data_IF_016523908466
#
_entry.id   IF_016523908466
#
_cell.length_a   1.000
_cell.length_b   1.000
_cell.length_c   1.000
_cell.angle_alpha   90.00
_cell.angle_beta   90.00
_cell.angle_gamma   90.00
#
_symmetry.space_group_name_H-M   'P 1'
#
loop_
_entity.id
_entity.type
_entity.pdbx_description
1 polymer ?
#
# COMPACT_ATOMS: atom_id res chain seq x y z
N UNK A 1 -21.66 -0.11 16.29
CA UNK A 1 -21.97 0.68 15.13
C UNK A 1 -20.41 1.61 14.57
N UNK A 2 -20.58 1.81 13.39
CA UNK A 2 -20.16 3.01 13.44
C UNK A 2 -19.20 3.56 14.13
N UNK A 3 -20.39 4.39 14.95
CA UNK A 3 -20.08 5.73 15.95
C UNK A 3 -19.37 4.52 16.98
N UNK A 4 -19.45 3.73 17.58
CA UNK A 4 -18.54 2.66 18.53
C UNK A 4 -17.10 2.94 18.39
N UNK A 5 -16.71 2.49 16.94
CA UNK A 5 -15.49 2.19 16.22
C UNK A 5 -14.85 3.20 16.52
N UNK A 6 -15.17 4.78 16.17
CA UNK A 6 -15.06 6.21 15.97
C UNK A 6 -14.64 6.49 16.99
N UNK A 7 -15.53 6.40 18.11
CA UNK A 7 -15.10 6.48 19.80
C UNK A 7 -14.14 6.08 20.39
N UNK A 8 -13.85 4.82 20.04
CA UNK A 8 -12.72 3.98 20.68
C UNK A 8 -11.61 3.91 19.91
N UNK A 9 -11.37 4.44 18.83
CA UNK A 9 -10.31 4.65 17.91
C UNK A 9 -9.05 5.70 18.17
N UNK A 10 -8.02 5.13 19.08
CA UNK A 10 -7.09 6.21 19.03
C UNK A 10 -6.71 7.05 18.06
N UNK A 11 -6.45 8.30 18.06
CA UNK A 11 -6.01 9.45 17.32
C UNK A 11 -4.33 8.95 16.47
N UNK A 12 -3.78 8.15 16.76
CA UNK A 12 -2.62 7.88 16.16
C UNK A 12 -2.85 6.69 15.52
N UNK A 13 -4.04 5.94 15.43
CA UNK A 13 -4.42 4.74 14.00
C UNK A 13 -4.90 5.54 13.23
N UNK A 14 -6.09 6.50 13.33
CA UNK A 14 -6.31 7.29 12.30
C UNK A 14 -5.37 8.24 11.61
N UNK A 15 -4.56 8.57 12.32
CA UNK A 15 -3.47 9.17 11.80
C UNK A 15 -2.48 8.40 11.12
N UNK A 16 -2.19 7.20 11.56
CA UNK A 16 -1.77 6.35 10.58
C UNK A 16 -2.36 5.93 9.21
N UNK A 17 -3.25 5.73 9.16
CA UNK A 17 -3.88 5.42 7.82
C UNK A 17 -3.78 6.38 7.13
N UNK A 18 -4.43 8.02 7.52
CA UNK A 18 -4.21 8.87 6.71
C UNK A 18 -2.97 9.48 6.43
N UNK A 19 -1.99 9.50 6.76
CA UNK A 19 -0.43 9.28 6.67
C UNK A 19 0.05 8.44 5.83
N UNK A 20 -0.27 7.17 6.16
CA UNK A 20 0.30 6.41 4.88
C UNK A 20 -0.24 6.49 3.56
N UNK A 21 -1.71 6.63 3.48
CA UNK A 21 -2.00 7.31 2.00
C UNK A 21 -1.46 8.22 1.25
N UNK A 22 -1.09 9.43 2.56
CA UNK A 22 -0.20 10.48 1.86
C UNK A 22 0.39 10.14 1.71
N UNK A 23 1.91 9.26 2.00
CA UNK A 23 3.05 8.89 1.86
C UNK A 23 3.00 8.01 0.15
N UNK A 24 2.11 6.96 0.35
CA UNK A 24 1.93 6.60 -0.97
C UNK A 24 1.59 7.59 -2.14
N UNK A 25 0.60 8.32 -2.24
CA UNK A 25 0.18 9.48 -3.15
C UNK A 25 1.43 10.02 -3.65
N UNK A 26 2.15 10.19 -2.78
CA UNK A 26 3.64 11.19 -3.05
C UNK A 26 4.46 10.12 -3.90
N UNK A 27 4.66 8.98 -3.40
CA UNK A 27 5.14 7.67 -4.04
C UNK A 27 4.98 7.84 -5.89
N UNK A 28 3.86 7.81 -5.72
CA UNK A 28 2.83 7.84 -7.50
C UNK A 28 3.07 9.32 -7.69
N UNK A 29 3.01 9.84 -6.93
CA UNK A 29 3.29 11.31 -7.92
C UNK A 29 4.41 11.16 -8.39
N UNK A 30 5.53 11.07 -7.54
CA UNK A 30 6.69 11.42 -8.09
C UNK A 30 7.17 9.93 -9.02
N UNK A 31 6.36 8.72 -9.00
CA UNK A 31 6.61 7.89 -10.16
C UNK A 31 6.06 8.54 -11.73
N UNK A 32 5.09 8.99 -11.33
CA UNK A 32 4.45 9.56 -12.89
C UNK A 32 5.04 11.01 -13.23
N UNK A 33 5.25 11.58 -12.14
CA UNK A 33 6.34 12.89 -12.78
C UNK A 33 8.12 12.54 -13.65
N UNK A 34 8.38 11.18 -13.11
CA UNK A 34 9.68 10.50 -14.01
C UNK A 34 9.53 9.19 -15.25
N UNK A 35 7.31 9.15 -15.67
CA UNK A 35 7.54 7.88 -16.36
C UNK A 35 6.10 8.49 -16.81
N UNK A 36 6.35 9.11 -18.48
CA UNK A 36 5.14 9.83 -18.68
C UNK A 36 4.52 8.70 -19.75
N UNK A 37 3.02 8.33 -19.65
CA UNK A 37 2.55 7.20 -20.16
C UNK A 37 2.51 6.29 -19.80
N UNK A 38 2.90 5.57 -18.76
CA UNK A 38 3.14 4.37 -17.31
C UNK A 38 1.34 3.58 -17.40
N UNK A 39 2.02 2.95 -16.35
CA UNK A 39 0.83 2.02 -15.43
C UNK A 39 0.94 2.08 -14.35
N UNK A 40 -0.05 2.78 -13.71
CA UNK A 40 -0.31 2.54 -12.19
C UNK A 40 -1.42 1.18 -11.68
N UNK A 41 -0.83 0.23 -10.79
CA UNK A 41 -1.75 -0.98 -10.75
C UNK A 41 -1.92 -1.02 -9.18
N UNK A 42 -3.28 -0.92 -8.68
CA UNK A 42 -3.61 -0.96 -7.44
C UNK A 42 -3.41 -2.39 -7.46
N UNK A 43 -3.29 -3.65 -6.37
CA UNK A 43 -3.80 -4.41 -5.68
C UNK A 43 -4.10 -4.90 -4.39
N UNK A 44 -5.63 -5.36 -4.53
CA UNK A 44 -6.31 -5.44 -3.28
C UNK A 44 -6.61 -4.09 -3.39
N UNK A 45 -7.36 -3.14 -4.31
CA UNK A 45 -7.77 -2.09 -4.94
C UNK A 45 -8.72 -1.29 -3.59
N UNK A 46 -9.71 -2.15 -3.02
CA UNK A 46 -10.61 -1.93 -2.38
C UNK A 46 -11.32 -0.66 -2.26
N UNK A 47 -11.15 0.24 -1.92
CA UNK A 47 -12.22 1.59 -1.76
C UNK A 47 -10.92 2.58 -2.27
N UNK A 48 -10.03 2.23 -2.38
CA UNK A 48 -8.97 3.26 -2.56
C UNK A 48 -9.27 4.37 -4.15
N UNK A 49 -8.81 6.08 -3.72
CA UNK A 49 -9.39 6.88 -4.60
C UNK A 49 -8.59 7.70 -4.93
N UNK A 50 -7.22 7.17 -4.79
CA UNK A 50 -5.62 8.17 -5.39
C UNK A 50 -6.24 7.94 -6.88
N UNK A 51 -6.68 7.49 -7.34
CA UNK A 51 -6.65 8.15 -9.16
C UNK A 51 -7.78 9.44 -8.93
N UNK A 52 -8.69 10.03 -8.38
CA UNK A 52 -9.78 10.70 -7.78
C UNK A 52 -8.64 11.86 -7.72
N UNK A 53 -7.78 11.63 -6.44
CA UNK A 53 -6.86 12.50 -5.74
C UNK A 53 -5.65 12.89 -6.81
N UNK A 54 -5.21 12.22 -7.53
CA UNK A 54 -3.51 12.17 -8.48
C UNK A 54 -3.98 12.83 -9.65
N UNK A 55 -5.23 12.65 -10.21
CA UNK A 55 -5.76 13.39 -11.32
C UNK A 55 -4.73 13.37 -12.52
N UNK A 56 -3.99 12.08 -12.82
CA UNK A 56 -3.30 12.25 -13.86
C UNK A 56 -3.73 11.37 -15.32
N UNK A 57 -4.14 12.05 -16.73
CA UNK A 57 -4.77 12.10 -17.42
C UNK A 57 -3.51 11.43 -18.75
N UNK A 58 -2.68 11.18 -18.76
CA UNK A 58 -1.71 10.34 -19.37
C UNK A 58 -1.05 9.00 -19.11
N UNK A 59 -1.55 8.36 -18.05
CA UNK A 59 -1.08 7.54 -17.56
C UNK A 59 -2.43 6.41 -17.50
N UNK A 60 -2.49 4.72 -17.26
CA UNK A 60 -3.53 3.94 -17.10
C UNK A 60 -3.29 3.59 -15.41
N UNK A 61 -4.90 4.04 -15.10
CA UNK A 61 -4.96 3.19 -13.59
C UNK A 61 -5.71 1.92 -13.70
N UNK A 62 -4.99 0.35 -12.97
CA UNK A 62 -5.85 -0.30 -13.21
C UNK A 62 -5.91 -0.61 -11.62
N UNK A 63 -7.31 -0.87 -11.41
CA UNK A 63 -7.76 -1.18 -9.59
C UNK A 63 -8.23 -2.53 -9.90
N UNK A 64 -7.38 -4.18 -8.90
CA UNK A 64 -7.59 -5.22 -9.23
C UNK A 64 -7.91 -5.49 -7.72
N UNK A 65 -8.89 -6.29 -7.63
CA UNK A 65 -9.36 -6.88 -6.24
C UNK A 65 -10.55 -8.21 -6.49
N UNK A 66 -10.91 -9.01 -5.74
CA UNK A 66 -11.94 -9.83 -6.11
C UNK A 66 -13.13 -9.00 -6.83
N UNK A 67 -13.65 -9.76 -7.51
CA UNK A 67 -14.77 -9.60 -7.70
C UNK A 67 -15.91 -8.85 -8.13
N UNK A 68 -16.01 -9.22 -6.41
CA UNK A 68 -17.92 -8.66 -5.48
C UNK A 68 -16.63 -7.77 -4.92
N UNK A 69 -16.17 -7.16 -4.76
CA UNK A 69 -15.26 -5.95 -4.27
C UNK A 69 -14.99 -4.81 -5.49
N UNK A 70 -14.85 -5.33 -6.16
CA UNK A 70 -14.87 -4.29 -7.42
C UNK A 70 -16.04 -4.02 -8.37
N UNK A 71 -17.15 -4.93 -8.14
CA UNK A 71 -18.70 -4.59 -8.50
C UNK A 71 -18.65 -3.48 -7.16
N UNK A 72 -19.11 -3.96 -5.96
CA UNK A 72 -19.07 -2.49 -5.11
C UNK A 72 -18.30 -1.44 -5.07
N UNK A 73 -16.79 -1.48 -5.41
CA UNK A 73 -16.05 -0.16 -5.47
C UNK A 73 -16.44 0.74 -7.02
N UNK A 74 -17.25 -0.10 -8.24
CA UNK A 74 -17.89 0.17 -9.54
C UNK A 74 -19.34 0.95 -9.40
N UNK A 75 -19.83 0.74 -8.32
CA UNK A 75 -21.24 1.62 -7.84
C UNK A 75 -20.71 2.71 -6.78
N UNK A 76 -20.18 2.30 -6.01
CA UNK A 76 -20.35 3.43 -4.68
C UNK A 76 -19.45 4.56 -5.11
N UNK A 77 -17.77 4.56 -6.52
CA UNK A 77 -17.41 5.26 -6.68
C UNK A 77 -17.05 5.59 -8.43
N UNK A 78 -17.65 4.66 -9.27
CA UNK A 78 -17.97 5.05 -10.26
C UNK A 78 -16.21 4.32 -10.88
N UNK A 79 -15.90 4.72 -12.17
CA UNK A 79 -14.92 4.62 -12.46
C UNK A 79 -14.58 6.01 -13.82
N UNK A 80 -13.12 6.29 -14.05
CA UNK A 80 -12.87 7.24 -14.75
C UNK A 80 -12.36 7.14 -16.00
N UNK A 81 -11.98 7.83 -17.44
CA UNK A 81 -11.41 7.59 -18.43
C UNK A 81 -10.28 6.61 -18.45
N UNK A 82 -9.44 6.43 -17.80
CA UNK A 82 -8.40 5.59 -17.72
C UNK A 82 -7.86 4.94 -16.64
N UNK A 83 -8.85 4.64 -15.88
CA UNK A 83 -9.07 3.55 -14.81
C UNK A 83 -9.77 2.56 -15.68
N UNK A 84 -9.26 1.39 -15.19
CA UNK A 84 -9.72 0.22 -15.53
C UNK A 84 -9.85 -0.82 -14.38
N UNK A 85 -10.85 -1.49 -14.06
CA UNK A 85 -11.49 -2.17 -12.75
C UNK A 85 -11.40 -3.52 -13.63
N UNK A 86 -10.64 -4.54 -12.50
CA UNK A 86 -10.49 -5.76 -13.00
C UNK A 86 -10.85 -6.72 -11.53
N UNK A 87 -11.74 -7.41 -11.89
CA UNK A 87 -12.03 -8.22 -10.93
C UNK A 87 -11.23 -9.38 -10.94
N UNK A 88 -10.40 -9.90 -9.98
CA UNK A 88 -9.69 -11.60 -10.08
C UNK A 88 -8.99 -11.73 -8.75
N UNK A 89 -8.58 -12.58 -8.65
CA UNK A 89 -7.70 -12.90 -7.17
C UNK A 89 -6.18 -12.38 -7.67
N UNK A 90 -5.91 -11.21 -6.51
CA UNK A 90 -4.07 -10.52 -7.46
C UNK A 90 -2.96 -11.39 -7.52
N UNK A 91 -2.97 -12.80 -6.82
CA UNK A 91 -2.48 -14.05 -7.40
C UNK A 91 -1.94 -14.49 -7.97
N UNK A 92 -3.29 -14.66 -8.89
CA UNK A 92 -3.69 -15.41 -9.95
C UNK A 92 -2.98 -14.67 -11.37
N UNK A 93 -2.12 -13.52 -11.32
CA UNK A 93 -1.67 -13.09 -12.52
C UNK A 93 -2.59 -13.15 -13.81
N UNK A 94 -3.67 -13.04 -13.73
CA UNK A 94 -4.66 -13.13 -14.65
C UNK A 94 -5.02 -11.20 -15.33
N UNK A 95 -4.62 -10.05 -13.94
CA UNK A 95 -4.18 -8.98 -14.39
C UNK A 95 -3.39 -8.54 -15.10
N UNK A 96 -2.45 -9.05 -15.41
CA UNK A 96 -1.32 -8.73 -16.14
C UNK A 96 -1.70 -9.02 -17.37
N UNK A 97 -2.61 -9.33 -18.14
CA UNK A 97 -3.08 -10.03 -19.65
C UNK A 97 -3.86 -8.36 -20.13
N UNK A 98 -4.22 -7.70 -19.15
CA UNK A 98 -4.85 -6.47 -19.64
C UNK A 98 -3.58 -4.81 -19.07
N UNK A 99 -2.67 -5.39 -19.05
CA UNK A 99 -1.38 -4.38 -19.20
C UNK A 99 -0.76 -4.19 -20.47
N UNK A 100 -0.49 -2.83 -20.38
CA UNK A 100 0.49 -2.53 -21.54
C UNK A 100 2.09 -3.05 -21.34
N UNK A 101 2.65 -4.32 -20.86
CA UNK A 101 3.59 -4.54 -20.29
C UNK A 101 5.08 -3.94 -20.98
N UNK A 102 5.17 -3.19 -22.09
CA UNK A 102 6.09 -2.40 -22.80
C UNK A 102 6.06 -1.12 -21.28
N UNK A 103 5.20 -0.61 -21.05
CA UNK A 103 5.09 0.67 -20.31
C UNK A 103 5.79 0.39 -19.43
N UNK A 104 6.28 1.31 -17.99
CA UNK A 104 6.78 1.50 -16.91
C UNK A 104 5.83 1.20 -16.02
N UNK A 105 5.97 0.01 -15.32
CA UNK A 105 4.65 0.23 -14.47
C UNK A 105 4.75 0.45 -12.49
N UNK A 106 4.08 0.88 -11.98
CA UNK A 106 4.27 0.56 -10.39
C UNK A 106 2.86 -0.23 -10.13
N UNK A 107 3.43 -0.94 -9.20
CA UNK A 107 2.36 -1.79 -8.24
C UNK A 107 2.21 -0.90 -6.87
N UNK A 108 1.32 -0.96 -6.65
CA UNK A 108 0.64 -0.33 -5.21
C UNK A 108 0.17 -1.13 -4.69
N UNK A 109 0.79 -1.75 -3.30
CA UNK A 109 -0.72 -2.50 -2.39
C UNK A 109 -0.36 -1.52 -1.04
N UNK A 110 -1.34 -1.44 -1.04
CA UNK A 110 -1.80 -0.27 0.41
C UNK A 110 -2.66 -0.97 1.69
N UNK A 111 -2.27 -1.55 2.41
CA UNK A 111 -2.76 -2.21 3.69
C UNK A 111 -3.31 -3.85 3.24
N UNK A 112 -2.57 -4.60 2.33
CA UNK A 112 -2.68 -5.94 1.69
C UNK A 112 -1.60 -6.72 2.08
N UNK A 113 -0.44 -6.92 2.23
CA UNK A 113 0.79 -7.93 2.37
C UNK A 113 0.67 -8.04 4.16
N UNK A 114 0.26 -7.49 4.65
CA UNK A 114 -0.28 -7.91 6.09
C UNK A 114 -0.66 -9.19 5.96
N UNK A 115 -1.71 -9.01 5.49
CA UNK A 115 -2.42 -10.05 5.50
C UNK A 115 -1.84 -12.20 4.97
N UNK A 116 -1.01 -11.93 4.28
CA UNK A 116 -0.35 -12.86 3.49
C UNK A 116 1.08 -13.26 4.66
N UNK A 117 1.70 -14.54 3.97
CA UNK A 117 2.92 -15.10 4.96
C UNK A 117 4.32 -14.70 3.68
N UNK A 118 5.28 -14.04 4.05
CA UNK A 118 6.24 -14.08 3.85
C UNK A 118 7.11 -14.74 2.62
N UNK A 119 6.51 -16.00 2.25
CA UNK A 119 7.21 -16.79 1.30
C UNK A 119 6.20 -16.46 -0.03
N UNK A 120 4.82 -16.29 0.65
CA UNK A 120 3.75 -16.01 -0.50
C UNK A 120 4.11 -14.74 -1.09
N UNK A 121 4.53 -13.74 -0.31
CA UNK A 121 4.91 -12.45 -0.95
C UNK A 121 5.81 -12.73 -1.43
N UNK A 122 7.17 -12.77 -1.11
CA UNK A 122 8.11 -13.23 -1.83
C UNK A 122 8.38 -14.12 -3.85
N UNK A 123 7.28 -15.08 -3.25
CA UNK A 123 6.69 -15.89 -4.36
C UNK A 123 5.97 -15.10 -5.59
N UNK A 124 4.98 -14.14 -4.80
CA UNK A 124 4.64 -13.25 -5.88
C UNK A 124 5.29 -12.48 -6.33
N UNK A 125 6.35 -11.43 -5.72
CA UNK A 125 7.19 -10.46 -6.37
C UNK A 125 8.23 -11.27 -7.23
N UNK A 126 8.09 -12.54 -7.65
CA UNK A 126 9.08 -13.18 -8.35
C UNK A 126 8.39 -13.37 -9.25
N UNK A 127 6.76 -13.86 -9.47
CA UNK A 127 5.91 -13.70 -10.40
C UNK A 127 5.63 -12.11 -11.27
N UNK A 128 5.65 -11.19 -10.78
CA UNK A 128 5.55 -10.21 -10.91
C UNK A 128 7.17 -10.04 -11.82
N UNK A 129 7.92 -10.06 -11.48
CA UNK A 129 9.21 -9.51 -12.07
C UNK A 129 9.35 -10.45 -12.98
N UNK A 130 9.22 -11.54 -13.34
CA UNK A 130 8.82 -12.29 -14.68
C UNK A 130 8.23 -11.96 -15.78
N UNK A 131 6.93 -11.09 -15.05
CA UNK A 131 5.73 -10.77 -16.08
C UNK A 131 5.71 -9.42 -16.62
N UNK A 132 6.31 -8.64 -16.09
CA UNK A 132 6.85 -7.16 -16.14
C UNK A 132 7.94 -6.53 -15.93
N UNK A 133 8.59 -6.34 -17.44
CA UNK A 133 9.87 -6.11 -17.23
C UNK A 133 10.51 -4.82 -17.05
N UNK A 134 9.60 -3.68 -16.79
CA UNK A 134 9.84 -2.37 -16.10
C UNK A 134 8.73 -2.05 -15.20
N UNK A 135 9.03 -2.68 -13.91
CA UNK A 135 8.34 -2.54 -12.75
C UNK A 135 8.92 -2.15 -11.56
N UNK A 136 7.88 -1.62 -11.20
CA UNK A 136 8.34 -0.91 -9.61
C UNK A 136 7.14 -1.41 -8.61
N UNK A 137 7.42 -1.00 -7.34
CA UNK A 137 6.27 -2.00 -6.14
C UNK A 137 6.38 -0.64 -5.32
N UNK A 138 5.69 -0.53 -4.59
CA UNK A 138 4.72 0.30 -3.70
C UNK A 138 4.47 0.08 -2.24
N UNK A 139 4.76 -0.48 -1.18
CA UNK A 139 3.78 -1.51 -0.45
C UNK A 139 3.92 -0.71 0.79
N UNK A 140 2.78 -0.78 2.04
CA UNK A 140 3.39 -0.10 3.38
C UNK A 140 3.82 -1.77 4.11
N UNK A 141 4.49 -1.40 5.09
CA UNK A 141 4.85 -2.61 6.03
C UNK A 141 4.93 -1.97 7.48
N UNK A 142 5.04 -3.24 8.08
CA UNK A 142 5.28 -3.07 9.75
C UNK A 142 6.95 -4.00 9.94
N UNK A 143 7.55 -3.54 10.97
CA UNK A 143 8.41 -3.86 11.85
C UNK A 143 7.83 -5.78 12.77
N UNK A 144 8.56 -6.22 13.16
CA UNK A 144 7.96 -7.84 13.57
C UNK A 144 7.14 -7.20 15.19
N UNK A 145 7.70 -5.88 15.87
CA UNK A 145 7.26 -5.34 17.31
C UNK A 145 5.68 -4.59 16.98
N UNK A 146 5.92 -3.70 15.66
CA UNK A 146 4.61 -3.24 15.45
C UNK A 146 3.55 -3.95 15.48
N UNK A 147 4.34 -5.31 14.39
CA UNK A 147 3.44 -6.38 14.03
C UNK A 147 2.17 -6.81 15.26
N UNK A 148 3.22 -7.17 16.17
CA UNK A 148 2.33 -7.72 17.57
C UNK A 148 1.55 -7.05 17.92
N UNK A 149 2.19 -5.34 18.30
CA UNK A 149 1.04 -4.51 18.82
C UNK A 149 -0.19 -4.02 17.70
N UNK A 150 0.04 -4.17 16.62
CA UNK A 150 -1.43 -4.01 15.60
C UNK A 150 -2.18 -5.63 16.02
N UNK A 151 -1.85 -6.48 16.28
CA UNK A 151 -2.42 -7.57 16.67
C UNK A 151 -3.01 -7.87 17.68
N UNK A 152 -2.52 -7.41 19.27
CA UNK A 152 -3.22 -7.21 20.05
C UNK A 152 -4.23 -6.26 20.18
N UNK A 153 -3.89 -5.22 19.13
CA UNK A 153 -5.61 -4.41 19.28
C UNK A 153 -6.51 -5.24 18.01
N UNK A 154 -6.29 -5.17 16.85
CA UNK A 154 -7.31 -6.40 16.23
C UNK A 154 -7.98 -7.50 17.09
N UNK A 155 -7.58 -8.14 17.82
CA UNK A 155 -7.72 -9.36 18.97
C UNK A 155 -8.92 -8.58 19.79
N UNK A 156 -8.38 -7.30 20.25
CA UNK A 156 -9.16 -6.51 21.15
C UNK A 156 -10.49 -6.27 20.24
N UNK A 157 -10.55 -6.13 19.24
CA UNK A 157 -11.72 -5.54 17.67
C UNK A 157 -12.50 -6.74 18.56
N UNK A 158 -12.70 -7.90 18.52
CA UNK A 158 -12.54 -8.99 17.87
C UNK A 158 -12.80 -9.90 16.75
N UNK A 159 -11.80 -9.07 15.71
CA UNK A 159 -11.72 -8.71 14.55
C UNK A 159 -10.74 -10.33 14.17
N UNK A 160 -11.04 -11.33 14.53
CA UNK A 160 -9.83 -12.52 14.77
C UNK A 160 -9.05 -13.14 12.99
N UNK A 161 -10.07 -12.11 12.48
CA UNK A 161 -9.97 -12.78 10.95
C UNK A 161 -8.99 -11.95 10.63
N UNK A 162 -8.89 -10.70 10.86
CA UNK A 162 -7.84 -9.40 10.26
C UNK A 162 -6.60 -9.75 10.77
N UNK A 163 -5.85 -10.52 11.70
CA UNK A 163 -4.93 -11.01 11.89
C UNK A 163 -3.56 -11.00 11.14
N UNK A 164 -2.68 -10.12 11.30
CA UNK A 164 -1.37 -9.82 10.50
C UNK A 164 -0.37 -11.13 10.64
N UNK A 165 0.27 -11.12 9.64
CA UNK A 165 1.45 -12.21 9.24
C UNK A 165 2.65 -11.74 9.09
N UNK A 166 2.70 -10.46 7.81
CA UNK A 166 3.98 -10.09 7.20
C UNK A 166 4.59 -8.88 8.32
N UNK A 167 5.60 -8.86 8.19
CA UNK A 167 6.36 -7.96 9.16
C UNK A 167 7.59 -7.56 8.25
N UNK A 168 8.29 -6.65 7.88
CA UNK A 168 10.12 -6.40 7.64
C UNK A 168 10.35 -5.79 8.80
N UNK A 169 11.90 -6.43 9.57
CA UNK A 169 12.73 -5.76 10.14
C UNK A 169 13.17 -5.15 9.22
N UNK A 170 13.94 -5.13 8.63
CA UNK A 170 15.12 -5.02 7.74
C UNK A 170 14.92 -5.11 6.15
N UNK A 171 14.47 -3.38 5.69
CA UNK A 171 14.10 -3.86 3.67
C UNK A 171 14.91 -3.97 3.20
N UNK A 172 16.18 -3.92 3.60
CA UNK A 172 17.34 -4.08 2.72
C UNK A 172 17.94 -5.75 2.79
N UNK A 173 17.51 -6.59 3.61
CA UNK A 173 17.74 -7.86 3.57
C UNK A 173 16.36 -8.32 2.46
N UNK A 174 15.14 -7.75 2.99
CA UNK A 174 14.08 -8.35 1.85
C UNK A 174 14.45 -7.96 0.40
N UNK A 175 15.13 -6.71 0.27
CA UNK A 175 15.09 -6.59 -1.05
C UNK A 175 16.18 -7.40 -1.92
N UNK A 176 17.37 -7.60 -0.89
CA UNK A 176 18.16 -8.70 -1.28
C UNK A 176 17.41 -10.05 -1.43
N UNK A 177 16.45 -10.80 -0.69
CA UNK A 177 15.82 -12.04 -0.37
C UNK A 177 15.21 -12.11 -1.81
N UNK A 178 14.34 -10.44 -2.22
CA UNK A 178 13.46 -10.65 -3.09
C UNK A 178 14.30 -10.76 -4.57
N UNK A 179 15.80 -10.29 -4.46
CA UNK A 179 16.66 -9.79 -5.73
C UNK A 179 15.81 -8.97 -6.50
N UNK A 180 15.18 -7.73 -5.61
CA UNK A 180 15.23 -6.12 -6.22
C UNK A 180 15.89 -5.16 -5.29
N UNK A 181 15.87 -3.89 -5.88
CA UNK A 181 16.89 -2.88 -5.36
C UNK A 181 15.49 -1.62 -4.58
N UNK A 182 16.13 -1.74 -3.51
CA UNK A 182 15.76 -0.74 -2.45
C UNK A 182 15.80 0.76 -2.91
N UNK A 183 14.41 1.28 -3.62
CA UNK A 183 14.53 2.34 -3.77
C UNK A 183 14.35 3.70 -2.61
N UNK A 184 13.25 3.29 -1.62
CA UNK A 184 13.47 4.57 -0.75
C UNK A 184 12.59 3.59 0.38
N UNK A 185 12.98 3.95 1.55
CA UNK A 185 12.17 3.75 2.98
C UNK A 185 11.82 5.08 3.36
N UNK A 186 10.21 5.07 3.57
CA UNK A 186 9.73 6.47 4.00
C UNK A 186 8.96 5.81 5.29
N UNK A 187 8.93 6.74 6.59
CA UNK A 187 8.02 6.57 7.79
C UNK A 187 6.78 7.31 7.61
N UNK A 188 5.46 6.83 7.90
CA UNK A 188 4.10 6.99 7.90
C UNK A 188 3.76 8.64 8.01
N UNK A 189 5.45 8.83 9.29
CA UNK A 189 4.58 10.70 9.73
C UNK A 189 5.42 11.47 9.79
N UNK A 190 6.49 11.42 8.60
CA UNK A 190 7.36 12.53 8.65
C UNK A 190 7.13 13.96 8.29
N UNK A 191 5.90 13.66 7.20
CA UNK A 191 5.22 14.92 7.01
C UNK A 191 4.01 15.70 7.90
N UNK A 192 3.40 14.80 8.37
CA UNK A 192 1.98 15.13 9.03
C UNK A 192 2.74 15.78 10.70
N UNK A 193 4.24 15.44 11.50
CA UNK A 193 4.39 15.72 12.31
C UNK A 193 5.11 16.89 11.54
N UNK A 194 5.73 17.60 10.92
CA UNK A 194 6.14 18.66 10.12
C UNK A 194 4.68 19.68 10.41
N UNK A 195 3.84 19.70 9.45
CA UNK A 195 2.59 19.96 9.42
C UNK A 195 1.43 20.18 9.91
N UNK A 196 0.76 18.95 10.71
CA UNK A 196 -0.02 18.89 11.63
C UNK A 196 0.09 19.71 12.80
N UNK A 197 -1.25 20.66 12.91
CA UNK A 197 -1.54 21.52 13.96
C UNK A 197 -2.31 20.62 14.64
N UNK A 198 -2.26 20.92 16.24
CA UNK A 198 -4.39 20.15 17.01
C UNK A 198 -3.47 18.86 17.15
N UNK A 199 -2.57 18.49 16.77
CA UNK A 199 -2.81 16.50 17.32
C UNK A 199 -2.46 16.86 18.80
N UNK A 200 -2.84 15.61 19.36
CA UNK A 200 -2.36 15.57 20.86
C UNK A 200 -1.30 15.11 20.98
N UNK A 201 -0.33 15.79 22.17
CA UNK A 201 1.44 15.34 22.38
C UNK A 201 1.36 14.09 22.50
N UNK A 202 0.73 12.98 22.97
CA UNK A 202 1.00 11.97 23.37
C UNK A 202 0.88 10.93 21.79
N UNK A 203 0.05 11.66 21.08
CA UNK A 203 -0.20 10.91 19.62
C UNK A 203 1.56 11.50 18.55
N UNK A 204 1.96 12.86 18.60
CA UNK A 204 3.16 13.08 18.63
C UNK A 204 3.95 12.08 18.35
N UNK A 205 4.39 12.40 20.03
CA UNK A 205 5.38 11.20 20.69
C UNK A 205 5.43 9.93 20.03
N UNK A 206 3.65 9.27 19.92
CA UNK A 206 4.40 8.13 19.25
C UNK A 206 4.30 7.84 18.00
N UNK A 207 3.92 9.05 16.95
CA UNK A 207 4.40 8.88 15.50
C UNK A 207 5.70 9.35 15.58
N UNK A 208 6.68 10.10 16.42
CA UNK A 208 7.73 10.30 16.35
C UNK A 208 8.85 8.95 16.42
N UNK A 209 8.48 8.41 17.46
CA UNK A 209 8.91 7.25 17.99
C UNK A 209 8.69 6.08 16.58
N UNK A 210 7.49 6.08 16.15
CA UNK A 210 7.29 5.30 15.45
C UNK A 210 8.19 5.08 13.80
N UNK A 211 8.45 6.40 13.27
CA UNK A 211 9.23 6.74 12.38
C UNK A 211 10.55 6.58 12.54
N UNK A 212 11.03 6.82 13.79
CA UNK A 212 12.35 7.15 14.58
C UNK A 212 12.65 5.52 14.34
N UNK A 213 11.95 4.51 14.64
CA UNK A 213 12.14 2.95 14.47
C UNK A 213 12.13 2.48 13.68
N UNK A 214 10.97 2.79 12.68
CA UNK A 214 10.53 2.17 11.54
C UNK A 214 9.33 1.19 12.19
N UNK A 215 8.59 1.45 12.28
CA UNK A 215 7.79 0.48 13.41
C UNK A 215 6.18 0.33 11.98
N UNK A 216 6.13 1.31 11.44
CA UNK A 216 5.85 1.33 10.28
C UNK A 216 6.07 2.35 9.27
N UNK A 217 6.24 1.68 7.85
CA UNK A 217 7.07 2.11 6.77
C UNK A 217 6.13 2.11 5.37
N UNK A 218 6.49 2.87 4.35
CA UNK A 218 6.10 2.81 3.22
C UNK A 218 7.76 2.21 2.09
N UNK A 219 7.58 1.18 1.86
CA UNK A 219 8.54 0.69 0.91
C UNK A 219 8.46 0.86 -0.29
N UNK A 220 9.46 1.32 -1.36
CA UNK A 220 9.40 0.90 -2.86
C UNK A 220 10.72 0.35 -3.21
N UNK A 221 10.63 -0.58 -4.13
CA UNK A 221 11.55 -1.54 -4.73
C UNK A 221 11.62 -1.41 -6.25
N UNK A 222 12.60 -1.20 -6.89
CA UNK A 222 12.53 -1.51 -8.26
C UNK A 222 12.91 -2.99 -8.35
N UNK A 223 11.98 -3.39 -8.96
CA UNK A 223 11.73 -4.91 -9.44
C UNK A 223 12.70 -5.41 -10.25
N UNK A 224 12.71 -4.98 -11.58
CA UNK A 224 13.87 -5.04 -12.59
C UNK A 224 14.71 -4.24 -12.91
N UNK A 225 16.33 -4.53 -12.87
CA UNK A 225 17.52 -3.68 -13.23
C UNK A 225 16.78 -2.99 -14.73
#
# INVERSE_FOLDING_TARGET
>A
SLKTIAENTFEYFNMASVCRQQTIDKKITSFLDNNHACNVVFLGAGLETAYFRIRNNSSNFYEVDLEHVIAEREKLLGHGKNEILIGCDMFSMEWVKYLDTSKHTLIVLAGVFQYFTKDRIIHFIRQIKSSIPKCEMVFDATDSIGLKRANIFVRRTGNVNAEMHFAIDNPNEFAKETKTKLVSVSGFFTDALKQCRGLKLISKIMMFFSDRLKRTMVIHLRLNQ
#
